data_IF_204212902199
#
_entry.id   IF_204212902199
#
_cell.length_a   1.000
_cell.length_b   1.000
_cell.length_c   1.000
_cell.angle_alpha   90.00
_cell.angle_beta   90.00
_cell.angle_gamma   90.00
#
_symmetry.space_group_name_H-M   'P 1'
#
loop_
_entity.id
_entity.type
_entity.pdbx_description
1 polymer ?
#
# COMPACT_ATOMS: atom_id res chain seq x y z
N UNK A 1 21.13 68.88 27.78
CA UNK A 1 20.35 70.37 27.81
C UNK A 1 19.71 69.95 26.12
N UNK A 2 18.21 70.62 26.87
CA UNK A 2 17.16 70.64 26.23
C UNK A 2 16.26 69.56 25.60
N UNK A 3 15.13 69.03 26.35
CA UNK A 3 14.00 69.24 26.18
C UNK A 3 13.20 69.28 24.98
N UNK A 4 12.25 68.51 24.31
CA UNK A 4 10.87 69.06 23.84
C UNK A 4 9.76 67.90 23.77
N UNK A 5 9.15 67.96 24.93
CA UNK A 5 7.52 67.30 24.12
C UNK A 5 6.67 67.93 23.52
N UNK A 6 5.88 66.78 22.89
CA UNK A 6 4.82 67.28 22.09
C UNK A 6 4.04 66.29 22.20
N UNK A 7 2.54 66.47 23.18
CA UNK A 7 1.56 65.64 23.48
C UNK A 7 0.79 65.60 22.16
N UNK A 8 0.43 64.50 21.32
CA UNK A 8 -1.09 65.01 20.53
C UNK A 8 -2.05 64.32 20.66
N UNK A 9 -3.12 64.31 21.20
CA UNK A 9 -4.56 63.91 21.59
C UNK A 9 -5.18 63.01 20.75
N UNK A 10 -6.19 62.48 21.63
CA UNK A 10 -7.10 61.54 20.74
C UNK A 10 -8.19 61.92 20.07
N UNK A 11 -8.32 60.76 18.90
CA UNK A 11 -9.26 60.97 18.50
C UNK A 11 -9.37 59.63 18.14
N UNK A 12 -11.04 58.96 19.23
CA UNK A 12 -11.49 57.83 18.99
C UNK A 12 -12.46 57.49 17.53
N UNK A 13 -12.23 56.49 16.58
CA UNK A 13 -12.90 56.73 16.23
C UNK A 13 -13.92 55.07 16.17
N UNK A 14 -14.99 54.79 16.45
CA UNK A 14 -15.68 53.63 16.95
C UNK A 14 -15.80 53.22 15.13
N UNK A 15 -15.31 52.14 14.29
CA UNK A 15 -15.79 51.73 13.99
C UNK A 15 -16.55 50.20 13.90
N UNK A 16 -18.14 50.15 14.18
CA UNK A 16 -18.88 48.87 14.12
C UNK A 16 -18.52 48.41 12.76
N UNK A 17 -17.17 47.12 13.20
CA UNK A 17 -17.23 46.21 12.13
C UNK A 17 -18.27 45.25 12.08
N UNK A 18 -19.54 44.72 11.52
CA UNK A 18 -20.21 43.77 11.42
C UNK A 18 -19.26 42.57 11.07
N UNK A 19 -19.00 41.95 12.28
CA UNK A 19 -18.36 40.16 12.20
C UNK A 19 -19.10 39.62 12.14
N UNK A 20 -18.97 38.73 10.40
CA UNK A 20 -19.28 38.02 9.93
C UNK A 20 -18.79 36.54 10.39
N UNK A 21 -19.57 36.29 11.13
CA UNK A 21 -18.34 35.17 11.69
C UNK A 21 -18.80 33.91 10.68
N UNK A 22 -17.55 33.93 9.78
CA UNK A 22 -17.37 32.96 8.76
C UNK A 22 -16.83 31.45 9.74
N UNK A 23 -18.25 30.74 9.09
CA UNK A 23 -17.90 29.20 9.68
C UNK A 23 -17.20 28.93 8.80
N UNK A 24 -15.75 28.61 9.02
CA UNK A 24 -14.99 27.18 8.35
C UNK A 24 -15.31 26.06 8.88
N UNK A 25 -16.02 25.30 8.19
CA UNK A 25 -16.69 23.70 8.41
C UNK A 25 -15.12 23.35 8.24
N UNK A 26 -14.32 23.10 9.17
CA UNK A 26 -13.40 21.82 8.93
C UNK A 26 -13.92 21.24 8.64
N UNK A 27 -13.77 20.44 7.30
CA UNK A 27 -14.13 19.12 6.84
C UNK A 27 -13.44 18.22 7.77
N UNK A 28 -14.45 17.37 8.10
CA UNK A 28 -13.47 16.05 9.17
C UNK A 28 -13.24 14.86 7.64
N UNK A 29 -11.77 15.74 7.80
CA UNK A 29 -11.05 14.41 6.96
C UNK A 29 -11.16 13.24 8.37
N UNK A 30 -12.05 12.47 7.39
CA UNK A 30 -12.04 10.94 7.81
C UNK A 30 -11.00 10.19 8.01
N UNK A 31 -10.46 10.09 9.15
CA UNK A 31 -9.03 9.24 8.95
C UNK A 31 -9.35 8.07 8.48
N UNK A 32 -9.03 7.69 7.58
CA UNK A 32 -9.61 5.81 7.23
C UNK A 32 -8.96 4.83 8.33
N UNK A 33 -9.93 4.45 8.79
CA UNK A 33 -9.70 3.29 9.59
C UNK A 33 -8.71 2.15 8.59
N UNK A 34 -7.76 2.06 8.99
CA UNK A 34 -7.05 0.78 8.32
C UNK A 34 -7.23 -0.41 7.77
N UNK A 35 -7.51 -1.14 6.79
CA UNK A 35 -8.26 -2.24 6.42
C UNK A 35 -7.44 -3.18 8.06
N UNK A 36 -8.28 -4.33 7.95
CA UNK A 36 -8.07 -4.92 8.80
C UNK A 36 -7.37 -6.37 8.40
N UNK A 37 -6.63 -7.06 8.99
CA UNK A 37 -5.65 -8.43 8.32
C UNK A 37 -6.03 -9.74 8.68
N UNK A 38 -5.84 -10.67 8.37
CA UNK A 38 -5.35 -11.67 8.50
C UNK A 38 -5.13 -11.97 10.18
N UNK A 39 -5.90 -12.84 10.55
CA UNK A 39 -5.70 -13.37 12.37
C UNK A 39 -4.08 -13.78 12.46
N UNK A 40 -3.74 -14.55 11.30
CA UNK A 40 -2.29 -15.29 11.47
C UNK A 40 -1.77 -16.00 10.15
N UNK A 41 -0.32 -15.82 9.90
CA UNK A 41 0.49 -15.96 8.41
C UNK A 41 1.04 -16.88 8.78
N UNK A 42 1.01 -18.64 8.39
CA UNK A 42 2.28 -19.81 8.54
C UNK A 42 3.25 -18.81 7.47
N UNK A 43 4.26 -18.36 7.69
CA UNK A 43 5.19 -18.39 6.54
C UNK A 43 5.82 -18.84 5.47
N UNK A 44 6.32 -20.01 6.15
CA UNK A 44 6.62 -21.73 5.44
C UNK A 44 5.56 -21.72 4.30
N UNK A 45 4.24 -22.18 4.86
CA UNK A 45 3.63 -22.38 3.84
C UNK A 45 3.18 -20.74 2.64
N UNK A 46 3.67 -19.86 3.03
CA UNK A 46 3.12 -18.50 2.46
C UNK A 46 4.75 -18.40 1.58
N UNK A 47 5.75 -19.20 1.82
CA UNK A 47 6.81 -18.95 0.78
C UNK A 47 6.74 -19.50 -0.48
N UNK A 48 7.63 -19.49 -1.18
CA UNK A 48 7.19 -19.80 -2.81
C UNK A 48 6.75 -18.37 -3.75
N UNK A 49 6.17 -19.12 -4.91
CA UNK A 49 5.77 -18.27 -6.30
C UNK A 49 4.38 -17.70 -5.87
N UNK A 50 3.95 -16.49 -6.30
CA UNK A 50 3.06 -15.99 -6.03
C UNK A 50 2.91 -14.88 -7.20
N UNK A 51 1.54 -15.52 -8.58
CA UNK A 51 1.55 -14.39 -9.71
C UNK A 51 0.09 -13.67 -8.87
N UNK A 52 0.74 -12.82 -9.66
CA UNK A 52 -0.29 -11.26 -9.78
C UNK A 52 -1.48 -11.58 -10.70
N UNK A 53 -2.41 -11.75 -9.94
CA UNK A 53 -3.85 -11.44 -11.16
C UNK A 53 -4.53 -10.26 -11.42
N UNK A 54 -4.64 -9.56 -10.36
CA UNK A 54 -4.68 -7.58 -10.74
C UNK A 54 -4.18 -7.43 -9.40
N UNK A 55 -4.08 -6.23 -9.58
CA UNK A 55 -3.21 -5.12 -9.10
C UNK A 55 -3.45 -3.82 -8.82
N UNK A 56 -3.63 -2.83 -7.89
CA UNK A 56 -3.87 -1.33 -7.91
C UNK A 56 -2.46 -0.63 -8.88
N UNK A 57 -2.77 0.33 -10.33
CA UNK A 57 -1.69 0.16 -11.22
C UNK A 57 -0.69 1.35 -10.22
N UNK A 58 0.67 1.08 -10.34
CA UNK A 58 1.60 2.08 -9.67
C UNK A 58 2.81 2.09 -10.45
N UNK A 59 3.47 3.13 -9.76
CA UNK A 59 4.93 3.50 -10.05
C UNK A 59 5.95 2.72 -10.41
N UNK A 60 5.69 1.63 -9.94
CA UNK A 60 7.19 0.52 -9.47
C UNK A 60 7.16 -0.73 -10.95
N UNK A 61 5.47 -0.73 -11.44
CA UNK A 61 4.93 -2.05 -12.34
C UNK A 61 5.14 -0.98 -13.61
N UNK A 62 5.02 0.21 -13.98
CA UNK A 62 4.67 1.23 -15.21
C UNK A 62 5.58 0.40 -16.24
N UNK A 63 6.22 -0.10 -16.17
CA UNK A 63 7.02 -0.79 -17.14
C UNK A 63 6.87 -2.49 -17.51
N UNK A 64 5.91 -2.98 -16.53
CA UNK A 64 5.76 -4.05 -16.62
C UNK A 64 4.54 -4.41 -17.72
N UNK A 65 4.15 -5.37 -18.75
CA UNK A 65 3.51 -5.60 -19.46
C UNK A 65 2.74 -7.08 -18.84
N UNK A 66 3.16 -7.18 -18.10
CA UNK A 66 2.20 -8.41 -17.44
C UNK A 66 3.25 -9.74 -16.85
N UNK A 67 3.00 -10.88 -16.83
CA UNK A 67 3.71 -12.14 -16.14
C UNK A 67 4.24 -11.84 -15.05
N UNK A 68 3.92 -10.82 -14.03
CA UNK A 68 4.08 -10.40 -13.24
C UNK A 68 4.14 -11.40 -11.87
N UNK A 69 4.64 -11.89 -11.23
CA UNK A 69 5.25 -12.55 -10.23
C UNK A 69 5.69 -12.19 -9.24
N UNK A 70 5.84 -13.19 -7.61
CA UNK A 70 6.56 -12.60 -6.52
C UNK A 70 7.03 -13.84 -5.82
N UNK A 71 8.51 -14.54 -5.73
CA UNK A 71 8.78 -15.87 -5.07
C UNK A 71 9.16 -14.62 -4.14
N UNK A 72 8.88 -15.74 -2.72
CA UNK A 72 9.33 -15.51 -1.64
C UNK A 72 9.93 -16.48 -0.96
N UNK A 73 11.19 -16.33 -0.27
CA UNK A 73 12.14 -17.26 -0.25
C UNK A 73 13.08 -16.48 1.29
N UNK A 74 12.85 -17.95 2.80
CA UNK A 74 13.31 -17.52 3.68
C UNK A 74 14.69 -16.58 3.85
N UNK A 75 14.87 -16.11 4.15
CA UNK A 75 16.22 -15.10 4.28
C UNK A 75 16.71 -15.27 5.76
N UNK A 76 16.16 -15.03 6.90
CA UNK A 76 16.37 -15.67 8.19
C UNK A 76 14.53 -16.10 8.98
N UNK A 77 15.21 -15.68 10.88
CA UNK A 77 14.12 -15.78 11.60
C UNK A 77 12.72 -14.62 10.99
N UNK A 78 13.44 -13.60 10.95
CA UNK A 78 12.65 -12.34 10.96
C UNK A 78 12.69 -12.02 9.33
N UNK A 79 13.33 -12.80 8.46
CA UNK A 79 13.25 -11.65 6.96
C UNK A 79 13.03 -12.70 5.97
N UNK A 80 12.65 -12.14 4.80
CA UNK A 80 11.59 -12.99 3.64
C UNK A 80 12.49 -11.94 2.71
N UNK A 81 13.96 -13.22 1.68
CA UNK A 81 14.00 -12.16 0.28
C UNK A 81 12.60 -12.47 -0.29
N UNK A 82 12.18 -10.97 -1.53
CA UNK A 82 11.75 -11.22 -2.16
C UNK A 82 12.44 -10.88 -3.89
N UNK A 83 11.60 -11.25 -4.53
CA UNK A 83 11.87 -11.56 -5.99
C UNK A 83 10.46 -10.90 -6.51
N UNK A 84 10.80 -9.98 -6.92
CA UNK A 84 9.54 -9.67 -7.80
C UNK A 84 10.18 -9.66 -9.13
N UNK A 85 9.19 -9.93 -10.63
CA UNK A 85 10.09 -10.36 -11.86
C UNK A 85 8.26 -9.77 -12.84
N UNK A 86 8.71 -9.67 -13.65
CA UNK A 86 7.18 -9.03 -14.79
C UNK A 86 8.54 -9.32 -16.18
N UNK A 87 7.61 -8.97 -17.31
CA UNK A 87 7.92 -9.38 -18.98
C UNK A 87 7.54 -7.82 -18.83
N UNK A 88 8.33 -6.84 -19.58
CA UNK A 88 8.22 -5.33 -20.00
C UNK A 88 8.02 -5.42 -21.29
N UNK A 89 7.99 -4.30 -21.53
CA UNK A 89 7.54 -3.48 -23.11
C UNK A 89 8.35 -3.99 -23.85
N UNK A 90 9.73 -4.51 -24.07
CA UNK A 90 10.22 -5.37 -24.90
C UNK A 90 10.52 -6.85 -24.85
N UNK A 91 9.65 -7.30 -23.69
CA UNK A 91 9.71 -8.81 -24.23
C UNK A 91 10.60 -9.18 -23.44
N UNK A 92 11.61 -8.54 -21.97
CA UNK A 92 12.46 -8.84 -21.73
C UNK A 92 11.66 -9.40 -20.36
N UNK A 93 12.40 -10.12 -19.06
CA UNK A 93 12.11 -10.91 -17.78
C UNK A 93 12.84 -9.30 -16.92
N UNK A 94 12.49 -8.89 -16.33
CA UNK A 94 12.54 -7.49 -15.25
C UNK A 94 12.69 -7.62 -14.22
N UNK A 95 13.49 -8.01 -13.08
CA UNK A 95 13.39 -8.63 -11.86
C UNK A 95 14.17 -7.28 -10.93
N UNK A 96 13.31 -7.43 -9.84
CA UNK A 96 14.14 -6.23 -8.71
C UNK A 96 13.72 -7.25 -7.08
N UNK A 97 14.96 -7.40 -6.54
CA UNK A 97 15.30 -8.05 -5.17
C UNK A 97 15.42 -6.92 -4.26
N UNK A 98 14.69 -7.75 -3.19
CA UNK A 98 14.00 -6.76 -1.91
C UNK A 98 14.14 -7.50 -1.20
N UNK A 99 14.09 -7.25 0.30
CA UNK A 99 14.07 -8.03 1.68
C UNK A 99 12.16 -7.19 2.53
N UNK A 100 11.59 -8.26 3.20
CA UNK A 100 10.90 -8.06 3.67
C UNK A 100 11.05 -8.39 5.09
N UNK A 101 10.70 -7.80 5.75
CA UNK A 101 10.75 -7.98 7.57
C UNK A 101 9.31 -7.88 8.40
N UNK A 102 9.06 -8.59 9.27
CA UNK A 102 7.92 -8.87 9.92
C UNK A 102 8.08 -7.61 10.88
N UNK A 103 6.83 -7.19 10.95
CA UNK A 103 6.74 -5.92 11.72
C UNK A 103 5.42 -6.47 12.84
N UNK A 104 4.70 -7.44 12.74
CA UNK A 104 3.76 -8.02 13.36
C UNK A 104 4.13 -9.61 13.77
N UNK A 105 5.15 -9.96 14.75
CA UNK A 105 5.45 -11.46 14.94
C UNK A 105 4.31 -12.35 15.56
N UNK A 106 3.22 -11.85 15.67
CA UNK A 106 2.04 -12.28 16.61
C UNK A 106 1.44 -13.02 15.93
N UNK A 107 0.81 -12.04 14.60
CA UNK A 107 0.29 -12.64 13.45
C UNK A 107 0.69 -12.96 11.75
N UNK A 108 2.48 -12.36 12.02
CA UNK A 108 3.44 -12.47 10.81
C UNK A 108 2.15 -11.58 9.23
N UNK A 109 0.97 -11.23 9.50
CA UNK A 109 0.03 -10.73 8.73
C UNK A 109 0.32 -9.14 8.24
N UNK A 110 1.49 -8.53 8.92
CA UNK A 110 2.13 -7.21 8.66
C UNK A 110 3.52 -7.38 8.62
N UNK A 111 4.02 -7.05 7.38
CA UNK A 111 5.16 -6.37 7.17
C UNK A 111 5.62 -5.85 6.44
N UNK A 112 6.56 -5.13 6.13
CA UNK A 112 7.31 -3.98 5.43
C UNK A 112 8.19 -4.45 4.39
N UNK A 113 8.19 -3.96 3.35
CA UNK A 113 9.14 -4.64 2.08
C UNK A 113 9.86 -3.57 1.45
N UNK A 114 11.57 -3.19 1.51
CA UNK A 114 12.49 -2.94 0.77
C UNK A 114 13.24 -2.97 -0.37
N UNK A 115 12.84 -2.59 -0.94
CA UNK A 115 13.97 -2.72 -2.56
C UNK A 115 15.42 -2.32 -2.96
N UNK A 116 15.46 -1.09 -2.49
CA UNK A 116 16.50 -0.21 -2.02
C UNK A 116 17.81 -0.25 -1.08
N UNK A 117 18.67 -0.99 -1.09
CA UNK A 117 19.96 -0.77 -0.14
C UNK A 117 20.88 -0.17 -0.61
N UNK A 118 21.52 0.26 0.03
CA UNK A 118 22.75 1.06 0.32
C UNK A 118 23.57 0.79 1.58
N UNK A 119 24.95 0.34 0.98
CA UNK A 119 26.04 -0.55 2.21
C UNK A 119 25.62 -0.92 3.08
N UNK A 120 25.00 -2.31 2.58
CA UNK A 120 24.10 -3.38 3.35
C UNK A 120 22.79 -2.61 3.89
N UNK A 121 22.14 -1.37 4.34
CA UNK A 121 21.08 -0.71 5.02
C UNK A 121 20.06 -0.98 4.33
N UNK A 122 18.32 -1.59 4.26
CA UNK A 122 17.69 -1.12 3.36
C UNK A 122 16.98 0.10 3.94
N UNK A 123 16.58 0.71 2.50
CA UNK A 123 15.88 2.53 2.66
C UNK A 123 14.74 2.17 2.00
N UNK A 124 13.80 2.99 2.70
CA UNK A 124 12.27 3.30 1.65
C UNK A 124 11.63 1.73 2.27
N UNK A 125 11.23 1.74 3.31
CA UNK A 125 9.87 0.59 3.86
C UNK A 125 8.79 0.70 3.13
N UNK A 126 8.20 0.08 2.14
CA UNK A 126 6.55 -0.04 2.50
C UNK A 126 5.82 -0.98 2.99
N UNK A 127 4.85 -0.88 3.10
CA UNK A 127 3.80 -1.64 4.50
C UNK A 127 3.36 -2.82 3.06
N UNK A 128 3.47 -4.21 3.84
CA UNK A 128 3.16 -4.98 3.25
C UNK A 128 1.97 -6.10 4.04
N UNK A 129 0.50 -5.72 3.86
CA UNK A 129 -0.66 -6.31 4.84
C UNK A 129 -1.27 -7.72 4.45
N UNK A 130 -1.33 -8.76 4.98
CA UNK A 130 -2.23 -9.72 4.29
C UNK A 130 -3.57 -9.59 4.76
N UNK A 131 -4.49 -8.92 4.29
CA UNK A 131 -6.02 -9.19 4.57
C UNK A 131 -6.50 -9.70 4.36
N UNK A 132 -6.86 -10.78 3.47
CA UNK A 132 -7.32 -12.43 3.01
C UNK A 132 -6.32 -13.10 2.88
N UNK A 133 -6.79 -14.47 3.46
CA UNK A 133 -5.87 -15.47 2.96
C UNK A 133 -6.53 -16.75 2.96
N UNK A 134 -6.44 -17.39 1.81
CA UNK A 134 -7.16 -18.63 1.48
C UNK A 134 -6.52 -19.97 2.70
N UNK A 135 -7.50 -20.62 3.08
CA UNK A 135 -6.84 -21.42 4.03
C UNK A 135 -5.87 -23.17 3.52
N UNK A 136 -5.99 -23.17 2.25
CA UNK A 136 -5.00 -23.92 1.35
C UNK A 136 -3.77 -22.89 0.92
N UNK A 137 -3.81 -21.78 1.33
CA UNK A 137 -2.67 -20.95 0.85
C UNK A 137 -2.72 -20.25 -0.72
N UNK A 138 -3.73 -21.27 -1.39
CA UNK A 138 -4.11 -21.02 -3.08
C UNK A 138 -4.34 -19.54 -3.61
N UNK A 139 -4.60 -18.76 -3.25
CA UNK A 139 -5.23 -16.97 -3.40
C UNK A 139 -5.02 -16.33 -1.84
N UNK A 140 -4.63 -15.05 -2.06
CA UNK A 140 -4.44 -14.07 -1.18
C UNK A 140 -4.60 -12.60 -1.81
N UNK A 141 -4.91 -11.50 -0.58
CA UNK A 141 -5.41 -10.15 -1.21
C UNK A 141 -4.34 -9.47 -0.25
N UNK A 142 -3.39 -8.59 -0.71
CA UNK A 142 -2.27 -8.03 0.02
C UNK A 142 -2.69 -6.45 -0.21
N UNK A 143 -2.21 -5.74 0.68
CA UNK A 143 -3.06 -4.22 1.08
C UNK A 143 -2.25 -3.29 1.61
N UNK A 144 -2.12 -2.52 1.73
CA UNK A 144 -1.68 -1.35 2.50
C UNK A 144 -2.45 -0.30 3.23
N UNK A 145 -2.36 0.12 4.49
CA UNK A 145 -3.12 0.86 5.73
C UNK A 145 -3.46 1.93 4.68
N UNK A 146 -3.44 2.41 3.78
CA UNK A 146 -3.88 3.78 3.37
C UNK A 146 -4.46 3.59 2.06
N UNK A 147 -4.59 2.73 2.13
CA UNK A 147 -5.28 1.55 0.55
C UNK A 147 -5.15 2.28 -0.57
N UNK A 148 -3.69 2.86 -0.74
CA UNK A 148 -2.61 3.14 -2.19
C UNK A 148 -2.65 2.28 -3.14
N UNK A 149 -2.56 0.89 -2.31
CA UNK A 149 -1.53 -0.34 -3.07
C UNK A 149 -2.40 -1.46 -3.01
N UNK A 150 -2.40 -2.52 -3.71
CA UNK A 150 -3.56 -3.77 -3.32
C UNK A 150 -3.35 -4.18 -4.70
N UNK A 151 -3.33 -5.83 -4.16
CA UNK A 151 -2.48 -7.11 -5.25
C UNK A 151 -3.78 -8.27 -4.73
N UNK A 152 -4.51 -8.91 -6.08
CA UNK A 152 -4.83 -9.84 -6.05
C UNK A 152 -3.94 -11.15 -6.34
N UNK A 153 -3.29 -12.22 -5.38
CA UNK A 153 -2.30 -12.97 -5.36
C UNK A 153 -2.81 -14.79 -5.83
N UNK A 154 -2.23 -15.53 -6.79
CA UNK A 154 -2.70 -16.53 -6.77
C UNK A 154 -1.71 -17.64 -6.79
N UNK A 155 -1.39 -18.77 -6.31
CA UNK A 155 -0.38 -20.08 -6.63
C UNK A 155 -0.35 -20.66 -8.24
N UNK A 156 -1.37 -20.05 -8.52
CA UNK A 156 -1.64 -20.69 -9.81
C UNK A 156 -1.69 -19.05 -11.11
N UNK A 157 -1.58 -18.94 -12.37
CA UNK A 157 -1.38 -17.70 -13.17
C UNK A 157 -2.89 -17.56 -13.85
N UNK A 158 -3.49 -18.71 -13.48
CA UNK A 158 -5.47 -18.50 -13.54
C UNK A 158 -5.99 -18.78 -12.38
N UNK A 159 -7.19 -17.44 -11.94
CA UNK A 159 -8.25 -17.76 -11.15
C UNK A 159 -9.08 -18.00 -11.96
N UNK A 160 -9.98 -19.10 -10.92
CA UNK A 160 -11.10 -19.20 -11.52
C UNK A 160 -12.08 -17.96 -11.53
N UNK A 161 -13.17 -17.26 -12.35
CA UNK A 161 -14.18 -16.69 -12.08
C UNK A 161 -14.94 -16.90 -10.96
N UNK A 162 -15.23 -17.50 -10.24
CA UNK A 162 -16.16 -17.35 -8.87
C UNK A 162 -14.75 -17.22 -7.82
N UNK A 163 -13.79 -18.12 -7.53
CA UNK A 163 -12.99 -16.95 -6.93
C UNK A 163 -12.48 -15.58 -6.90
N UNK A 164 -12.11 -15.30 -8.23
CA UNK A 164 -12.10 -13.41 -8.64
C UNK A 164 -13.80 -12.86 -8.18
N UNK A 165 -14.46 -13.51 -8.28
CA UNK A 165 -16.04 -13.12 -7.67
C UNK A 165 -16.06 -12.72 -6.49
N UNK A 166 -15.47 -14.04 -5.81
CA UNK A 166 -15.79 -13.92 -4.13
C UNK A 166 -14.21 -12.78 -3.27
N UNK A 167 -13.25 -12.83 -4.15
CA UNK A 167 -12.41 -11.96 -3.58
C UNK A 167 -12.70 -10.55 -4.04
N UNK A 168 -12.68 -10.27 -5.26
CA UNK A 168 -13.73 -8.49 -5.20
C UNK A 168 -14.97 -8.37 -4.11
N UNK A 169 -15.66 -9.19 -3.93
CA UNK A 169 -16.65 -8.91 -2.90
C UNK A 169 -15.64 -8.27 -1.29
N UNK A 170 -14.93 -9.43 -1.52
CA UNK A 170 -14.12 -8.95 -0.19
C UNK A 170 -13.20 -8.01 -0.31
N UNK A 171 -12.68 -7.58 -1.24
CA UNK A 171 -12.39 -5.95 -1.07
C UNK A 171 -13.14 -4.98 -1.12
N UNK A 172 -14.41 -5.00 -0.96
CA UNK A 172 -15.43 -4.38 -0.65
C UNK A 172 -15.41 -4.27 0.51
N UNK A 173 -15.71 -5.08 1.01
CA UNK A 173 -15.65 -5.34 2.50
C UNK A 173 -14.74 -5.12 3.47
N UNK A 174 -13.46 -4.90 2.99
CA UNK A 174 -12.01 -4.66 3.47
C UNK A 174 -11.30 -3.00 3.18
N UNK A 175 -12.99 -2.22 2.38
CA UNK A 175 -12.89 -0.75 2.21
C UNK A 175 -11.97 -0.15 1.04
N UNK A 176 -11.74 -1.27 0.26
CA UNK A 176 -10.82 -1.14 -1.18
C UNK A 176 -11.98 -0.88 -2.07
N UNK A 177 -12.25 -0.29 -3.01
CA UNK A 177 -12.78 0.04 -4.26
C UNK A 177 -11.99 -0.97 -5.47
N UNK A 178 -12.65 -2.10 -5.58
CA UNK A 178 -12.40 -2.72 -6.71
C UNK A 178 -12.09 -2.73 -8.22
N UNK A 179 -12.96 -1.60 -8.37
CA UNK A 179 -12.63 -1.08 -9.90
C UNK A 179 -11.17 -0.40 -10.20
N UNK A 180 -10.94 -0.06 -8.64
CA UNK A 180 -9.14 0.04 -8.94
C UNK A 180 -8.07 -0.53 -9.43
N UNK A 181 -8.63 -2.11 -9.15
CA UNK A 181 -7.69 -3.23 -9.48
C UNK A 181 -7.61 -3.47 -11.11
N UNK A 182 -6.49 -3.75 -11.88
CA UNK A 182 -6.65 -3.97 -13.31
C UNK A 182 -6.19 -5.26 -13.06
N UNK A 183 -6.64 -5.67 -13.92
CA UNK A 183 -5.88 -7.32 -14.10
C UNK A 183 -4.75 -7.51 -15.07
N UNK A 184 -4.21 -8.18 -14.51
CA UNK A 184 -2.31 -8.17 -14.72
C UNK A 184 -2.36 -9.70 -15.71
N UNK A 185 -1.67 -9.44 -17.36
CA UNK A 185 -1.94 -10.39 -18.08
C UNK A 185 -0.96 -11.22 -17.52
N UNK A 186 -1.24 -13.03 -18.33
CA UNK A 186 -0.71 -13.89 -17.69
C UNK A 186 -0.23 -15.10 -18.64
N UNK A 187 0.59 -15.26 -19.00
CA UNK A 187 1.25 -16.60 -20.21
C UNK A 187 1.14 -15.87 -21.63
N UNK A 188 1.86 -14.45 -21.04
CA UNK A 188 1.89 -14.11 -22.48
C UNK A 188 3.65 -13.79 -22.75
N UNK A 189 4.18 -13.96 -24.51
CA UNK A 189 5.15 -13.66 -24.79
C UNK A 189 6.08 -12.66 -24.91
#
# INVERSE_FOLDING_TARGET
MVFFRKTFYLLAALLVAAGGMMVVSVGDARESTPPETVSFVDLDRYLGNWYEIAGIPNRFQRHCRGNTMAEYQRADQQRIRVINSCLDGDGRVDQAEGIARIVDPKTNAKLEVSFVSLFGWQLFWGDYWVLDLATDYSHVIVGTPDYRYGWLLSRTPVMSAEVRHRLTDRLRTLGYDPSAFVDTPQGIE
#
